data_IF_556046748017
#
_entry.id   IF_556046748017
#
_cell.length_a   1.000
_cell.length_b   1.000
_cell.length_c   1.000
_cell.angle_alpha   90.00
_cell.angle_beta   90.00
_cell.angle_gamma   90.00
#
_symmetry.space_group_name_H-M   'P 1'
#
loop_
_entity.id
_entity.type
_entity.pdbx_description
1 polymer ?
#
# COMPACT_ATOMS: atom_id res chain seq x y z
N UNK A 1 -20.77 4.30 4.00
CA UNK A 1 -21.35 5.48 3.59
C UNK A 1 -22.70 5.40 3.93
N UNK A 2 -23.35 4.74 5.00
CA UNK A 2 -24.68 4.66 4.81
C UNK A 2 -24.97 4.76 6.52
N UNK A 3 -25.00 5.89 7.07
CA UNK A 3 -25.50 6.21 8.17
C UNK A 3 -26.66 7.20 8.26
N UNK A 4 -27.68 6.51 8.42
CA UNK A 4 -29.36 7.33 8.59
C UNK A 4 -28.87 8.84 8.87
N UNK A 5 -27.84 8.82 9.90
CA UNK A 5 -28.01 10.48 10.46
C UNK A 5 -26.84 10.90 9.98
N UNK A 6 -25.91 10.28 8.64
CA UNK A 6 -25.02 11.74 8.24
C UNK A 6 -23.65 11.36 9.10
N UNK A 7 -23.63 10.43 10.15
CA UNK A 7 -22.30 10.26 10.84
C UNK A 7 -21.21 9.80 10.22
N UNK A 8 -20.43 10.33 9.67
CA UNK A 8 -19.00 9.51 9.27
C UNK A 8 -18.16 9.22 10.38
N UNK A 9 -18.34 7.25 10.50
CA UNK A 9 -18.20 6.45 11.67
C UNK A 9 -16.64 6.08 11.19
N UNK A 10 -16.46 6.15 10.20
CA UNK A 10 -14.71 5.60 9.84
C UNK A 10 -13.74 7.11 10.50
N UNK A 11 -14.15 8.13 10.08
CA UNK A 11 -13.73 9.69 10.12
C UNK A 11 -13.55 9.68 11.59
N UNK A 12 -14.52 9.72 12.65
CA UNK A 12 -14.62 9.72 14.35
C UNK A 12 -13.77 8.51 14.68
N UNK A 13 -13.45 7.03 14.34
CA UNK A 13 -13.25 6.32 14.90
C UNK A 13 -11.38 6.45 14.42
N UNK A 14 -11.42 7.07 13.74
CA UNK A 14 -10.00 7.69 13.27
C UNK A 14 -9.49 8.64 14.04
N UNK A 15 -10.25 9.81 14.57
CA UNK A 15 -10.20 11.07 15.30
C UNK A 15 -9.80 10.34 16.87
N UNK A 16 -10.82 9.30 17.13
CA UNK A 16 -10.22 8.97 18.55
C UNK A 16 -9.26 8.14 18.92
N UNK A 17 -9.21 7.33 17.75
CA UNK A 17 -7.47 7.04 18.03
C UNK A 17 -6.30 7.82 17.88
N UNK A 18 -6.92 8.74 17.26
CA UNK A 18 -5.21 9.47 17.05
C UNK A 18 -5.46 10.71 18.58
N UNK A 19 -6.35 10.96 19.02
CA UNK A 19 -6.78 11.18 20.40
C UNK A 19 -6.21 10.29 21.78
N UNK A 20 -6.63 8.83 21.64
CA UNK A 20 -6.04 8.46 22.55
C UNK A 20 -4.29 8.24 22.97
N UNK A 21 -3.73 8.08 21.35
CA UNK A 21 -2.75 7.87 21.12
C UNK A 21 -1.63 9.06 21.53
N UNK A 22 -2.46 10.37 21.05
CA UNK A 22 -1.23 11.63 21.93
C UNK A 22 -1.36 12.20 23.01
N UNK A 23 -2.35 11.28 23.93
CA UNK A 23 -2.53 11.28 25.34
C UNK A 23 -1.85 10.53 25.95
N UNK A 24 -2.08 8.96 25.27
CA UNK A 24 -0.88 8.04 26.17
C UNK A 24 0.83 7.45 25.74
N UNK A 25 0.91 7.02 26.11
CA UNK A 25 2.64 6.38 25.85
C UNK A 25 2.46 5.19 24.45
N UNK A 26 3.10 6.12 23.72
CA UNK A 26 3.24 5.19 21.95
C UNK A 26 3.57 3.90 22.65
N UNK A 27 2.78 2.76 21.73
CA UNK A 27 3.25 1.61 22.00
C UNK A 27 4.40 1.75 21.18
N UNK A 28 5.55 0.79 21.50
CA UNK A 28 6.85 0.45 20.69
C UNK A 28 6.34 -0.24 19.26
N UNK A 29 5.28 -1.01 19.24
CA UNK A 29 4.95 -1.59 17.64
C UNK A 29 4.88 -0.61 17.00
N UNK A 30 3.75 0.47 17.40
CA UNK A 30 2.97 1.66 16.76
C UNK A 30 4.18 2.67 15.89
N UNK A 31 5.06 3.30 16.97
CA UNK A 31 6.69 4.10 16.77
C UNK A 31 7.44 3.07 15.68
N UNK A 32 7.71 1.64 15.80
CA UNK A 32 8.47 0.76 14.92
C UNK A 32 7.59 1.04 13.57
N UNK A 33 6.26 0.62 13.60
CA UNK A 33 5.40 0.66 12.28
C UNK A 33 5.89 2.17 11.93
N UNK A 34 5.57 3.22 12.42
CA UNK A 34 5.64 4.15 12.05
C UNK A 34 7.15 4.64 11.39
N UNK A 35 8.29 4.05 11.91
CA UNK A 35 9.78 4.71 11.71
C UNK A 35 10.07 3.94 10.05
N UNK A 36 9.71 2.55 10.31
CA UNK A 36 9.57 1.66 8.83
C UNK A 36 8.63 1.99 7.86
N UNK A 37 7.51 2.28 8.29
CA UNK A 37 6.32 3.21 7.10
C UNK A 37 6.92 4.32 6.26
N UNK A 38 7.63 5.25 7.02
CA UNK A 38 8.50 6.37 6.86
C UNK A 38 9.66 6.40 5.92
N UNK A 39 10.36 4.95 6.42
CA UNK A 39 11.46 5.14 5.97
C UNK A 39 11.12 4.14 4.70
N UNK A 40 11.05 4.45 3.37
CA UNK A 40 10.63 3.60 1.98
C UNK A 40 11.54 2.72 1.63
N UNK A 41 12.63 2.72 1.80
CA UNK A 41 13.69 2.22 1.07
C UNK A 41 13.92 0.84 2.13
N UNK A 42 13.73 1.32 3.65
CA UNK A 42 13.92 0.19 4.69
C UNK A 42 12.66 -0.87 4.69
N UNK A 43 11.68 0.43 4.57
CA UNK A 43 10.36 -0.61 3.78
C UNK A 43 10.45 -1.82 3.00
N UNK A 44 10.66 -1.13 1.92
CA UNK A 44 10.81 -2.23 0.83
C UNK A 44 11.99 -3.07 1.21
N UNK A 45 12.93 -3.15 1.78
CA UNK A 45 13.97 -4.07 2.15
C UNK A 45 13.61 -5.04 3.12
N UNK A 46 12.90 -4.34 3.77
CA UNK A 46 11.88 -6.06 4.75
C UNK A 46 10.74 -6.57 4.24
N UNK A 47 10.59 -5.84 2.91
CA UNK A 47 9.17 -6.90 2.23
C UNK A 47 10.42 -7.87 1.48
N UNK A 48 11.55 -7.42 0.69
CA UNK A 48 12.30 -8.26 0.10
C UNK A 48 13.22 -9.32 0.79
N UNK A 49 13.28 -9.16 2.22
CA UNK A 49 13.71 -10.19 2.79
C UNK A 49 12.73 -11.10 3.57
N UNK A 50 11.59 -10.11 3.95
CA UNK A 50 10.32 -10.93 4.24
C UNK A 50 10.00 -12.52 3.04
N UNK A 51 10.33 -12.11 1.67
CA UNK A 51 10.36 -12.82 0.75
C UNK A 51 11.43 -14.11 1.14
N UNK A 52 12.64 -13.83 1.31
CA UNK A 52 13.45 -14.89 1.84
C UNK A 52 13.23 -16.06 2.72
N UNK A 53 12.47 -15.76 4.13
CA UNK A 53 12.04 -15.68 5.42
C UNK A 53 10.52 -16.59 5.20
N UNK A 54 9.86 -16.37 4.10
CA UNK A 54 8.44 -17.28 3.92
C UNK A 54 8.46 -18.46 3.70
N UNK A 55 9.52 -18.72 2.58
CA UNK A 55 9.91 -20.20 2.02
C UNK A 55 9.30 -21.75 3.07
N UNK A 56 9.86 -21.37 4.20
CA UNK A 56 9.51 -22.63 5.11
C UNK A 56 7.95 -22.60 5.24
N UNK A 57 7.71 -21.40 5.49
CA UNK A 57 6.32 -21.17 5.79
C UNK A 57 4.95 -21.14 5.13
N UNK A 58 5.60 -20.97 3.59
CA UNK A 58 4.60 -20.44 2.75
C UNK A 58 3.86 -22.02 2.28
N UNK A 59 2.74 -22.31 2.13
CA UNK A 59 1.79 -22.90 1.27
C UNK A 59 0.82 -22.74 0.35
N UNK A 60 1.78 -22.77 -1.08
CA UNK A 60 0.59 -22.05 -2.35
C UNK A 60 0.60 -20.40 -2.00
N UNK A 61 -0.12 -20.05 -2.31
CA UNK A 61 -0.14 -18.38 -2.27
C UNK A 61 -0.54 -18.34 -1.02
N UNK A 62 -0.28 -18.91 0.09
CA UNK A 62 -0.63 -18.29 1.19
C UNK A 62 0.61 -18.67 2.58
N UNK A 63 1.13 -18.07 3.30
CA UNK A 63 1.53 -18.49 4.57
C UNK A 63 0.95 -19.62 5.62
N UNK A 64 1.47 -20.36 6.10
CA UNK A 64 0.81 -21.02 7.09
C UNK A 64 1.88 -21.06 7.89
N UNK A 65 1.59 -21.51 9.07
CA UNK A 65 1.88 -22.14 10.87
C UNK A 65 3.21 -20.67 10.80
N UNK A 66 2.99 -19.62 10.92
CA UNK A 66 3.43 -18.67 11.53
C UNK A 66 3.90 -19.45 13.34
N UNK A 67 4.91 -19.06 13.52
CA UNK A 67 5.40 -19.56 14.87
C UNK A 67 4.54 -18.90 16.21
N UNK A 68 3.66 -19.94 16.83
CA UNK A 68 2.62 -18.84 18.04
C UNK A 68 2.54 -18.25 18.78
N UNK A 69 4.65 -18.31 18.96
CA UNK A 69 5.47 -17.12 20.08
C UNK A 69 5.28 -15.34 19.21
N UNK A 70 4.94 -15.73 18.09
CA UNK A 70 4.99 -14.34 17.54
C UNK A 70 3.44 -13.43 17.12
N UNK A 71 2.36 -14.42 17.05
CA UNK A 71 1.48 -14.17 16.75
C UNK A 71 0.19 -14.52 17.82
N UNK A 72 -0.60 -14.14 18.20
CA UNK A 72 -1.29 -14.12 19.24
C UNK A 72 -2.49 -15.37 18.56
N UNK A 73 -3.05 -16.46 19.20
CA UNK A 73 -3.87 -17.77 19.25
C UNK A 73 -5.05 -16.84 18.46
N UNK A 74 -5.35 -15.82 18.18
CA UNK A 74 -6.48 -15.07 17.05
C UNK A 74 -5.93 -15.61 15.72
N UNK A 75 -5.04 -16.13 15.40
CA UNK A 75 -4.56 -16.49 13.98
C UNK A 75 -4.23 -17.68 13.12
N UNK A 76 -5.04 -18.25 14.08
CA UNK A 76 -5.22 -19.81 13.43
C UNK A 76 -5.99 -19.92 12.34
N UNK A 77 -7.16 -19.09 11.82
CA UNK A 77 -8.00 -19.27 10.64
C UNK A 77 -7.48 -18.04 9.57
N UNK A 78 -6.63 -17.04 10.38
CA UNK A 78 -6.17 -15.84 9.20
C UNK A 78 -4.95 -16.96 8.09
N UNK A 79 -5.58 -16.53 6.77
CA UNK A 79 -4.72 -16.85 5.79
C UNK A 79 -4.17 -15.32 5.31
N UNK A 80 -2.42 -15.26 5.69
CA UNK A 80 -1.96 -14.52 5.04
C UNK A 80 -1.28 -14.72 3.85
N UNK A 81 -1.63 -13.59 2.69
CA UNK A 81 -0.50 -13.90 1.21
C UNK A 81 0.59 -13.99 1.73
N UNK A 82 0.81 -14.90 0.46
CA UNK A 82 2.31 -14.62 0.24
C UNK A 82 3.23 -13.90 -0.35
N UNK A 83 4.26 -13.10 -0.20
CA UNK A 83 5.19 -11.78 -1.06
C UNK A 83 5.11 -12.60 -2.64
N UNK A 84 4.49 -12.22 -3.83
CA UNK A 84 4.81 -12.46 -4.83
C UNK A 84 6.49 -12.99 -5.19
N UNK A 85 7.04 -13.69 -6.09
CA UNK A 85 8.31 -13.85 -6.21
C UNK A 85 9.28 -13.06 -6.69
N UNK A 86 8.39 -11.95 -7.44
CA UNK A 86 8.59 -10.57 -8.45
C UNK A 86 7.63 -9.10 -7.39
N UNK A 87 8.59 -8.09 -7.45
CA UNK A 87 7.44 -7.03 -6.71
C UNK A 87 7.26 -6.49 -8.64
N UNK A 88 5.81 -5.40 -8.41
CA UNK A 88 5.59 -4.78 -9.68
C UNK A 88 6.73 -4.19 -10.04
N UNK A 89 6.91 -3.10 -9.29
CA UNK A 89 7.67 -1.97 -8.88
C UNK A 89 9.66 -2.84 -10.30
N UNK A 90 9.66 -3.97 -9.97
CA UNK A 90 10.96 -4.74 -9.75
C UNK A 90 10.92 -4.68 -11.50
N UNK A 91 9.78 -5.23 -12.28
CA UNK A 91 9.20 -5.42 -13.12
C UNK A 91 8.85 -4.47 -14.07
N UNK A 92 9.04 -3.18 -14.19
CA UNK A 92 8.14 -1.93 -14.52
C UNK A 92 9.04 -1.75 -15.66
N UNK A 93 10.57 -1.47 -15.68
CA UNK A 93 11.29 -1.46 -17.16
C UNK A 93 11.14 -2.20 -17.87
N UNK A 94 10.31 -3.18 -17.75
CA UNK A 94 10.29 -4.07 -18.67
C UNK A 94 8.54 -4.20 -19.29
N UNK A 95 7.99 -3.66 -18.38
CA UNK A 95 6.33 -3.71 -18.35
C UNK A 95 5.89 -2.05 -18.86
N UNK A 96 6.87 -1.27 -19.13
CA UNK A 96 6.72 0.20 -19.46
C UNK A 96 5.89 -0.15 -21.14
N UNK A 97 4.64 0.93 -21.14
CA UNK A 97 4.29 0.40 -22.59
C UNK A 97 4.34 1.77 -22.66
N UNK A 98 4.96 1.54 -24.24
CA UNK A 98 4.96 2.59 -25.06
C UNK A 98 3.60 2.94 -26.07
N UNK A 99 2.89 4.08 -25.71
CA UNK A 99 1.34 4.23 -26.34
C UNK A 99 2.32 5.34 -27.32
N UNK A 100 1.82 5.40 -28.35
CA UNK A 100 2.85 6.80 -29.71
C UNK A 100 1.74 7.44 -29.45
N UNK A 101 0.33 7.55 -29.77
CA UNK A 101 -0.50 8.80 -29.11
C UNK A 101 -1.47 8.92 -28.25
N UNK A 102 -1.15 8.84 -26.78
CA UNK A 102 -2.02 8.88 -25.68
C UNK A 102 -3.17 9.23 -25.75
N UNK A 103 -4.51 8.70 -25.37
CA UNK A 103 -5.72 9.24 -25.32
C UNK A 103 -5.74 10.15 -23.68
N UNK A 104 -5.10 9.28 -22.89
CA UNK A 104 -5.04 10.23 -21.21
C UNK A 104 -3.18 9.72 -20.60
N UNK A 105 -3.11 9.79 -20.33
CA UNK A 105 -1.68 9.79 -18.92
C UNK A 105 -2.33 9.37 -17.57
N UNK A 106 -2.24 8.10 -17.41
CA UNK A 106 -2.55 8.15 -15.81
C UNK A 106 -1.24 7.41 -14.85
N UNK A 107 -1.39 8.18 -13.79
CA UNK A 107 -0.35 8.05 -12.88
C UNK A 107 -0.80 6.81 -12.29
N UNK A 108 0.08 5.65 -12.07
CA UNK A 108 -0.44 4.48 -11.14
C UNK A 108 0.12 4.53 -9.82
N UNK A 109 -0.66 4.50 -8.73
CA UNK A 109 -0.02 4.49 -7.76
C UNK A 109 -0.74 2.91 -6.90
N UNK A 110 0.40 1.96 -6.83
CA UNK A 110 0.41 0.54 -6.44
C UNK A 110 -0.06 0.09 -4.73
N UNK A 111 1.01 1.15 -4.59
CA UNK A 111 0.70 0.96 -2.68
C UNK A 111 1.49 0.17 -2.89
N UNK A 112 1.28 -1.01 -1.20
CA UNK A 112 2.34 -1.80 -0.82
C UNK A 112 1.88 -3.62 -0.90
N UNK A 113 0.54 -3.20 -0.81
CA UNK A 113 0.04 -4.93 -1.38
C UNK A 113 0.21 -5.35 -2.67
N UNK A 114 -1.10 -4.24 -3.85
CA UNK A 114 -0.64 -4.77 -4.96
C UNK A 114 0.50 -4.78 -5.42
N UNK A 115 1.88 -4.06 -4.85
CA UNK A 115 3.30 -4.15 -5.80
C UNK A 115 4.01 -5.48 -5.26
N UNK A 116 3.87 -5.66 -3.75
CA UNK A 116 5.02 -6.71 -3.12
C UNK A 116 3.72 -8.12 -3.36
N UNK A 117 2.15 -8.20 -3.27
CA UNK A 117 1.93 -9.74 -3.41
C UNK A 117 0.77 -9.94 -4.55
N UNK A 118 0.36 -8.91 -4.96
CA UNK A 118 -0.47 -9.14 -6.27
C UNK A 118 0.00 -8.26 -7.58
N UNK A 119 1.38 -8.05 -7.78
CA UNK A 119 1.80 -8.07 -8.71
C UNK A 119 1.55 -8.15 -10.00
N UNK A 120 0.45 -9.11 -11.12
CA UNK A 120 -0.26 -9.90 -12.18
C UNK A 120 -1.24 -9.07 -12.19
N UNK A 121 -2.09 -8.33 -10.93
CA UNK A 121 -3.22 -7.64 -11.08
C UNK A 121 -2.81 -5.94 -12.12
N UNK A 122 -1.66 -6.14 -11.17
CA UNK A 122 -1.50 -4.35 -11.86
C UNK A 122 -0.52 -4.54 -13.22
N UNK A 123 0.40 -5.60 -13.51
CA UNK A 123 0.44 -6.26 -15.08
C UNK A 123 -0.69 -6.16 -15.59
N UNK A 124 -1.52 -7.13 -15.56
CA UNK A 124 -2.85 -6.73 -16.77
C UNK A 124 -3.54 -5.35 -16.54
N UNK A 125 -3.95 -4.97 -15.40
CA UNK A 125 -4.01 -3.32 -15.96
C UNK A 125 -3.48 -2.25 -16.77
N UNK A 126 -2.35 -2.45 -16.53
CA UNK A 126 -1.19 -1.95 -17.32
C UNK A 126 -1.33 -1.88 -18.61
N UNK A 127 -1.44 -3.81 -19.49
CA UNK A 127 -1.54 -4.23 -20.30
C UNK A 127 -3.04 -3.56 -21.15
N UNK A 128 -4.31 -3.83 -19.83
CA UNK A 128 -5.66 -3.20 -20.39
C UNK A 128 -5.33 -1.84 -21.20
N UNK A 129 -4.89 -0.90 -20.11
CA UNK A 129 -5.28 0.59 -20.24
C UNK A 129 -3.97 1.23 -21.67
N UNK A 130 -2.94 0.27 -21.98
CA UNK A 130 -2.34 0.21 -23.24
C UNK A 130 -2.99 0.25 -24.53
N UNK A 131 -3.41 -1.11 -24.39
CA UNK A 131 -4.45 -1.51 -25.28
C UNK A 131 -5.57 -0.54 -25.97
N UNK A 132 -6.56 -0.17 -24.46
CA UNK A 132 -7.13 1.46 -25.09
C UNK A 132 -6.25 2.73 -25.39
N UNK A 133 -4.98 3.04 -25.29
CA UNK A 133 -4.74 4.13 -25.88
C UNK A 133 -4.16 4.89 -24.75
N UNK A 134 -4.16 4.53 -23.40
CA UNK A 134 -3.79 5.27 -22.34
C UNK A 134 -2.38 5.17 -21.74
N UNK A 135 -1.56 6.08 -21.89
CA UNK A 135 -0.11 5.72 -21.57
C UNK A 135 -0.15 5.76 -19.95
N UNK A 136 0.79 4.86 -19.49
CA UNK A 136 0.89 4.80 -17.61
C UNK A 136 1.93 4.96 -17.25
N UNK A 137 2.40 6.03 -16.57
CA UNK A 137 3.05 6.05 -15.89
C UNK A 137 3.50 5.91 -14.64
N UNK A 138 4.77 5.20 -13.81
CA UNK A 138 4.58 4.85 -12.74
C UNK A 138 6.09 5.02 -11.52
N UNK A 139 5.93 6.25 -10.45
CA UNK A 139 6.87 6.74 -10.05
C UNK A 139 7.14 5.61 -9.22
N UNK A 140 8.31 5.12 -9.03
CA UNK A 140 9.31 4.22 -8.11
C UNK A 140 9.48 4.70 -6.67
N UNK A 141 9.33 5.81 -6.83
CA UNK A 141 9.70 6.75 -5.40
C UNK A 141 8.01 6.43 -4.30
N UNK A 142 7.12 6.08 -5.18
CA UNK A 142 6.18 5.74 -4.09
C UNK A 142 6.25 5.01 -3.08
N UNK A 143 5.46 5.19 -1.71
CA UNK A 143 5.36 3.74 -0.91
C UNK A 143 4.42 3.38 -0.91
N UNK A 144 3.97 3.11 0.85
CA UNK A 144 2.43 2.68 0.95
C UNK A 144 1.75 4.30 1.01
N UNK A 145 0.24 3.90 0.95
CA UNK A 145 -0.85 5.22 1.41
C UNK A 145 -0.38 5.80 2.12
N UNK A 146 -0.02 5.26 3.46
CA UNK A 146 -0.10 5.90 4.85
C UNK A 146 -1.48 5.60 5.79
N UNK A 147 -2.62 5.21 5.07
CA UNK A 147 -3.33 4.42 5.98
C UNK A 147 -3.44 3.28 7.05
N UNK A 148 -2.61 2.02 7.29
CA UNK A 148 -2.01 1.57 8.48
C UNK A 148 -1.51 2.98 9.42
N UNK A 149 -0.70 4.10 9.30
CA UNK A 149 -0.10 4.32 10.16
C UNK A 149 -1.64 5.56 10.59
N UNK A 150 -2.20 5.89 9.96
CA UNK A 150 -3.99 6.74 10.68
C UNK A 150 -4.16 6.13 11.17
N UNK A 151 -4.30 4.71 11.40
CA UNK A 151 -5.45 3.41 11.59
C UNK A 151 -4.58 3.26 12.86
N UNK A 152 -3.35 3.29 13.18
CA UNK A 152 -2.50 3.46 14.55
C UNK A 152 -2.50 4.48 14.84
N UNK A 153 -2.98 5.74 14.65
CA UNK A 153 -3.38 6.74 15.84
C UNK A 153 -1.61 7.86 15.34
N UNK A 154 -0.95 7.11 14.43
CA UNK A 154 -0.04 7.86 13.90
C UNK A 154 0.06 9.09 12.77
N UNK A 155 -0.68 10.06 12.79
CA UNK A 155 -1.01 11.07 12.01
C UNK A 155 0.48 11.51 11.16
N UNK A 156 0.64 12.21 12.47
CA UNK A 156 2.57 12.59 11.76
C UNK A 156 2.88 11.91 10.86
N UNK A 157 3.28 10.56 11.04
CA UNK A 157 3.93 9.87 10.30
C UNK A 157 2.93 9.35 8.89
N UNK A 158 2.18 9.37 9.10
CA UNK A 158 0.90 9.09 7.79
C UNK A 158 1.21 10.48 6.94
N UNK A 159 0.77 11.58 7.51
CA UNK A 159 1.39 12.86 6.84
C UNK A 159 2.41 13.14 6.28
N UNK A 160 3.66 12.20 6.96
CA UNK A 160 5.06 12.45 5.51
C UNK A 160 4.77 11.61 4.67
N UNK A 161 4.68 10.12 4.95
CA UNK A 161 4.14 9.13 4.02
C UNK A 161 3.17 10.15 2.90
N UNK A 162 2.10 10.64 3.35
CA UNK A 162 1.16 11.50 1.96
C UNK A 162 2.32 12.64 1.22
N UNK A 163 3.00 13.67 1.73
CA UNK A 163 3.78 13.90 1.29
C UNK A 163 4.92 13.78 0.19
N UNK A 164 5.32 12.40 0.89
CA UNK A 164 6.55 12.00 -0.04
C UNK A 164 5.45 11.37 -1.40
N UNK A 165 4.75 10.57 -1.22
CA UNK A 165 3.88 9.86 -2.13
C UNK A 165 3.35 11.35 -3.46
N UNK A 166 2.87 12.36 -3.00
CA UNK A 166 2.38 13.42 -3.79
C UNK A 166 3.83 13.85 -4.54
N UNK A 167 4.96 14.16 -3.91
CA UNK A 167 6.15 14.56 -4.84
C UNK A 167 6.37 13.69 -5.19
N UNK A 168 6.07 11.84 -5.29
CA UNK A 168 6.70 10.80 -6.21
C UNK A 168 5.79 10.86 -7.23
N UNK A 169 4.67 10.84 -7.07
CA UNK A 169 3.54 11.08 -8.06
C UNK A 169 2.99 12.18 -8.68
N UNK A 170 3.56 13.44 -9.32
CA UNK A 170 3.31 14.68 -9.11
C UNK A 170 2.02 14.54 -10.65
N UNK A 171 0.51 15.36 -9.68
CA UNK A 171 -0.47 15.59 -10.24
C UNK A 171 -0.64 16.05 -11.25
N UNK A 172 0.16 17.12 -11.64
CA UNK A 172 0.24 17.76 -12.81
C UNK A 172 0.90 17.35 -14.11
N UNK A 173 1.52 15.98 -13.84
CA UNK A 173 1.98 15.64 -15.14
C UNK A 173 0.82 14.53 -15.57
N UNK A 174 -0.15 14.24 -15.32
CA UNK A 174 -1.15 13.11 -15.29
C UNK A 174 -2.60 13.38 -15.40
N UNK A 175 -3.77 12.67 -16.03
CA UNK A 175 -4.88 13.52 -16.25
C UNK A 175 -5.43 12.49 -15.18
N UNK A 176 -5.28 11.37 -15.14
CA UNK A 176 -5.80 10.46 -13.62
C UNK A 176 -4.67 9.75 -12.93
N UNK A 177 -4.68 9.78 -11.60
CA UNK A 177 -4.54 8.71 -10.49
C UNK A 177 -5.39 7.73 -10.57
N UNK A 178 -4.61 6.90 -11.09
CA UNK A 178 -5.56 4.94 -10.82
C UNK A 178 -4.42 4.14 -9.66
N UNK A 179 -5.63 3.73 -8.89
CA UNK A 179 -4.96 2.44 -7.67
C UNK A 179 -6.02 1.42 -8.16
N UNK A 180 -5.71 -0.02 -7.43
CA UNK A 180 -6.43 -0.61 -7.35
C UNK A 180 -6.68 -1.45 -6.33
N UNK A 181 -6.26 -0.55 -5.35
CA UNK A 181 -6.22 -0.43 -3.58
C UNK A 181 -7.66 -0.03 -3.40
N UNK A 182 -8.55 -0.70 -2.94
CA UNK A 182 -9.94 0.50 -2.82
C UNK A 182 -9.31 1.03 -1.53
N UNK A 183 -8.79 0.34 0.00
CA UNK A 183 -8.33 1.19 0.98
C UNK A 183 -7.27 2.29 0.59
N UNK A 184 -6.41 2.17 -0.45
CA UNK A 184 -5.21 3.69 -0.97
C UNK A 184 -6.32 4.31 -1.64
N UNK A 185 -7.51 3.90 -2.92
CA UNK A 185 -8.01 5.30 -3.23
C UNK A 185 -8.97 5.88 -2.26
N UNK A 186 -9.62 5.29 -1.47
CA UNK A 186 -10.25 6.13 -0.28
C UNK A 186 -9.40 6.89 0.44
N UNK A 187 -8.23 6.74 0.97
CA UNK A 187 -7.21 7.44 1.76
C UNK A 187 -6.86 8.61 0.65
N UNK A 188 -6.56 8.11 -0.80
CA UNK A 188 -5.94 9.35 -1.48
C UNK A 188 -6.91 10.62 -1.81
N UNK A 189 -8.26 10.21 -1.53
CA UNK A 189 -9.19 11.26 -1.67
C UNK A 189 -9.64 12.20 -0.66
N UNK A 190 -8.85 12.15 0.61
CA UNK A 190 -9.32 12.33 2.26
C UNK A 190 -7.71 13.57 2.35
#
# INVERSE_FOLDING_TARGET
DVCVAGIDLPRLIKEVQNLIQSQGKRPLMNTSMAHVLTHRRLFHSLLRAGKLGQKPVQKGPYLRHLPHFLLAKEHDFKKLPSLAPKAFRDQWSKLEPQVSRPRYKVGLFTGCLQDFVYPEQLIQAVDFLAQHGVEVSFAREQGCCGLPLLMLGEKEAAGDVARHNIRAVDPNEVDFILTLCASCGSHLKE
#
